data_IF_718380331032
#
_entry.id   IF_718380331032
#
_cell.length_a   1.000
_cell.length_b   1.000
_cell.length_c   1.000
_cell.angle_alpha   90.00
_cell.angle_beta   90.00
_cell.angle_gamma   90.00
#
_symmetry.space_group_name_H-M   'P 1'
#
loop_
_entity.id
_entity.type
_entity.pdbx_description
1 polymer ?
#
# COMPACT_ATOMS: atom_id res chain seq x y z
N UNK A 1 11.74 -3.39 26.59
CA UNK A 1 10.99 -2.85 26.57
C UNK A 1 10.44 -3.27 25.59
N UNK A 2 8.91 -2.42 25.45
CA UNK A 2 7.91 -2.56 24.63
C UNK A 2 8.01 -1.36 23.80
N UNK A 3 7.17 -2.15 22.06
CA UNK A 3 7.52 -1.35 21.13
C UNK A 3 6.78 -0.06 21.26
N UNK A 4 5.61 0.04 22.16
CA UNK A 4 4.88 1.28 22.94
C UNK A 4 5.70 2.19 23.42
N UNK A 5 6.71 1.39 24.30
CA UNK A 5 7.15 2.55 25.60
C UNK A 5 8.42 3.09 24.41
N UNK A 6 8.72 2.28 23.47
CA UNK A 6 10.27 3.40 22.42
C UNK A 6 9.47 4.49 21.74
N UNK A 7 8.53 3.83 20.94
CA UNK A 7 7.80 4.81 20.71
C UNK A 7 7.07 6.01 21.25
N UNK A 8 6.92 5.88 22.35
CA UNK A 8 6.37 6.82 23.35
C UNK A 8 7.48 7.96 23.59
N UNK A 9 8.86 7.63 24.21
CA UNK A 9 9.64 7.96 24.35
C UNK A 9 10.44 8.84 23.42
N UNK A 10 10.11 7.85 22.17
CA UNK A 10 10.23 8.81 21.11
C UNK A 10 9.64 10.44 20.66
N UNK A 11 8.65 10.25 21.09
CA UNK A 11 7.35 11.20 20.66
C UNK A 11 7.67 12.42 22.07
N UNK A 12 7.66 12.31 22.86
CA UNK A 12 8.10 12.67 24.29
C UNK A 12 9.31 13.66 24.01
N UNK A 13 10.03 13.02 24.04
CA UNK A 13 11.68 14.00 23.39
C UNK A 13 12.02 14.87 22.72
N UNK A 14 10.92 14.54 21.64
CA UNK A 14 10.16 15.56 20.57
C UNK A 14 9.43 16.66 20.50
N UNK A 15 8.82 16.69 22.14
CA UNK A 15 7.83 17.46 22.60
C UNK A 15 6.54 17.56 22.31
N UNK A 16 6.50 16.22 21.70
CA UNK A 16 4.79 15.79 21.62
C UNK A 16 3.49 15.58 22.70
N UNK A 17 2.54 15.44 22.90
CA UNK A 17 2.11 15.54 24.09
C UNK A 17 0.90 14.11 23.35
N UNK A 18 1.38 12.87 24.01
CA UNK A 18 1.03 11.66 23.76
C UNK A 18 0.84 10.85 24.96
N UNK A 19 -0.69 10.26 25.10
CA UNK A 19 -0.78 9.42 26.13
C UNK A 19 -0.96 8.03 25.54
N UNK A 20 0.01 6.93 26.53
CA UNK A 20 -0.57 5.73 26.11
C UNK A 20 -1.73 5.15 26.65
N UNK A 21 -2.19 4.21 26.16
CA UNK A 21 -3.70 3.19 25.97
C UNK A 21 -4.75 4.24 26.63
N UNK A 22 -4.61 5.55 25.34
CA UNK A 22 -5.84 6.48 25.74
C UNK A 22 -7.13 5.67 25.06
N UNK A 23 -7.83 5.60 26.85
CA UNK A 23 -9.31 5.02 26.27
C UNK A 23 -10.29 6.28 25.49
N UNK A 24 -10.90 6.47 24.38
CA UNK A 24 -11.82 6.47 24.01
C UNK A 24 -13.29 5.98 23.96
N UNK A 25 -13.84 6.49 25.08
CA UNK A 25 -15.58 5.85 24.85
C UNK A 25 -16.49 5.77 23.89
N UNK A 26 -16.01 6.73 23.54
CA UNK A 26 -17.15 7.67 22.14
C UNK A 26 -17.23 5.91 21.02
N UNK A 27 -16.14 5.66 21.33
CA UNK A 27 -15.56 4.89 20.05
C UNK A 27 -15.54 3.04 20.85
N UNK A 28 -15.35 3.23 21.99
CA UNK A 28 -15.21 1.63 22.35
C UNK A 28 -14.32 1.39 22.20
N UNK A 29 -12.96 2.29 22.06
CA UNK A 29 -11.46 1.43 21.94
C UNK A 29 -10.47 2.12 22.60
N UNK A 30 -9.46 1.64 22.59
CA UNK A 30 -8.52 1.84 23.18
C UNK A 30 -7.17 2.14 22.61
N UNK A 31 -7.02 3.18 22.27
CA UNK A 31 -5.65 3.48 21.28
C UNK A 31 -4.52 3.33 21.67
N UNK A 32 -3.49 2.64 21.27
CA UNK A 32 -2.17 2.41 21.83
C UNK A 32 -1.62 3.77 22.16
N UNK A 33 -1.21 4.35 21.46
CA UNK A 33 -0.64 5.66 21.62
C UNK A 33 -1.90 6.89 20.66
N UNK A 34 -2.12 7.69 21.57
CA UNK A 34 -2.59 8.99 21.17
C UNK A 34 -2.09 10.05 21.69
N UNK A 35 -1.76 11.15 20.40
CA UNK A 35 -0.66 11.87 19.85
C UNK A 35 -1.69 13.37 19.77
N UNK A 36 -1.17 14.75 20.22
CA UNK A 36 -2.13 15.43 20.49
C UNK A 36 -3.37 15.12 20.56
N UNK A 37 -4.46 15.57 19.71
CA UNK A 37 -6.03 16.17 20.01
C UNK A 37 -6.60 15.29 18.61
N UNK A 38 -5.78 14.34 17.93
CA UNK A 38 -6.28 13.65 16.63
C UNK A 38 -5.70 12.45 16.06
N UNK A 39 -4.17 12.56 16.41
CA UNK A 39 -4.14 11.14 16.27
C UNK A 39 -3.84 9.68 17.20
N UNK A 40 -4.20 8.91 16.26
CA UNK A 40 -3.76 7.59 16.97
C UNK A 40 -2.62 6.67 16.31
N UNK A 41 -1.51 6.41 17.12
CA UNK A 41 -1.50 5.39 16.76
C UNK A 41 -1.38 3.69 16.98
N UNK A 42 -1.58 2.58 16.29
CA UNK A 42 -1.62 1.46 16.84
C UNK A 42 -0.38 0.08 16.14
N UNK A 43 -0.08 0.16 17.54
CA UNK A 43 0.81 -1.05 16.96
C UNK A 43 0.58 -2.39 16.88
N UNK A 44 -0.05 -2.68 16.08
CA UNK A 44 -0.45 -4.10 15.54
C UNK A 44 0.94 -5.36 15.09
N UNK A 45 1.12 -6.07 16.38
CA UNK A 45 2.25 -7.07 16.30
C UNK A 45 1.56 -8.46 15.77
N UNK A 46 0.61 -8.95 16.19
CA UNK A 46 -0.39 -10.46 15.78
C UNK A 46 -1.81 -10.11 14.64
N UNK A 47 -1.88 -11.15 14.43
CA UNK A 47 -3.03 -11.29 13.28
C UNK A 47 -4.39 -10.92 13.87
N UNK A 48 -5.02 -9.67 13.23
CA UNK A 48 -6.41 -9.66 13.22
C UNK A 48 -7.37 -9.86 12.33
N UNK A 49 -8.39 -10.39 12.51
CA UNK A 49 -9.46 -10.57 11.46
C UNK A 49 -9.75 -8.70 10.77
N UNK A 50 -9.87 -9.03 9.59
CA UNK A 50 -9.93 -8.00 8.31
C UNK A 50 -11.11 -7.25 9.08
N UNK A 51 -12.39 -7.81 9.53
CA UNK A 51 -13.64 -7.32 9.74
C UNK A 51 -13.34 -6.44 10.86
N UNK A 52 -12.34 -6.58 12.39
CA UNK A 52 -11.92 -5.73 13.23
C UNK A 52 -11.33 -4.84 12.62
N UNK A 53 -10.30 -4.76 12.00
CA UNK A 53 -9.12 -4.09 11.47
C UNK A 53 -10.14 -2.79 10.75
N UNK A 54 -11.04 -3.34 9.89
CA UNK A 54 -11.98 -2.31 9.36
C UNK A 54 -13.08 -1.37 10.17
N UNK A 55 -14.10 -2.14 11.40
CA UNK A 55 -14.31 -1.88 12.21
C UNK A 55 -13.51 -0.54 12.87
N UNK A 56 -12.42 -0.66 13.37
CA UNK A 56 -11.84 -0.33 14.35
C UNK A 56 -11.34 1.11 13.30
N UNK A 57 -11.04 0.83 12.67
CA UNK A 57 -10.19 2.31 11.43
C UNK A 57 -11.67 3.04 10.95
N UNK A 58 -12.78 2.37 11.07
CA UNK A 58 -13.92 3.43 10.23
C UNK A 58 -14.58 4.25 11.60
N UNK A 59 -14.51 3.62 12.82
CA UNK A 59 -14.64 4.54 13.88
C UNK A 59 -13.68 5.16 14.36
N UNK A 60 -12.76 5.35 14.21
CA UNK A 60 -11.52 6.67 14.22
C UNK A 60 -11.87 7.80 13.40
N UNK A 61 -11.76 7.21 11.97
CA UNK A 61 -12.24 8.32 10.55
C UNK A 61 -13.77 8.64 10.95
N UNK A 62 -14.38 8.05 11.38
CA UNK A 62 -16.02 8.74 11.50
C UNK A 62 -15.89 9.90 12.99
N UNK A 63 -14.96 9.45 13.91
CA UNK A 63 -14.68 10.36 15.29
C UNK A 63 -13.48 11.82 14.68
N UNK A 64 -13.77 11.42 13.35
CA UNK A 64 -12.42 13.01 12.80
C UNK A 64 -11.22 12.48 13.32
N UNK A 65 -10.48 11.55 13.44
CA UNK A 65 -9.31 11.01 14.00
C UNK A 65 -9.16 10.24 13.17
N UNK A 66 -7.08 10.93 12.77
CA UNK A 66 -6.19 9.96 12.23
C UNK A 66 -6.09 8.64 12.67
N UNK A 67 -5.84 7.54 11.84
CA UNK A 67 -4.76 6.60 12.59
C UNK A 67 -3.15 6.29 11.93
N UNK A 68 -2.69 5.56 12.13
CA UNK A 68 -1.76 4.89 11.50
C UNK A 68 -1.39 3.90 12.84
N UNK A 69 -1.33 2.93 11.46
CA UNK A 69 -1.58 1.41 11.84
C UNK A 69 0.24 1.08 11.52
N UNK A 70 0.93 0.86 13.22
CA UNK A 70 2.38 0.30 12.52
C UNK A 70 2.67 -1.09 13.00
N UNK A 71 3.21 -1.84 11.54
CA UNK A 71 2.85 -3.33 11.99
C UNK A 71 4.27 -4.23 12.39
N UNK A 72 4.32 -5.02 13.09
CA UNK A 72 4.79 -5.91 13.98
C UNK A 72 5.32 -6.84 12.64
N UNK A 73 6.90 -7.63 13.30
CA UNK A 73 6.90 -8.69 11.92
C UNK A 73 6.05 -9.39 11.55
N UNK A 74 5.23 -9.88 12.22
CA UNK A 74 4.27 -10.98 11.84
C UNK A 74 3.77 -10.36 10.73
N UNK A 75 3.30 -9.70 10.58
CA UNK A 75 2.76 -8.58 9.63
C UNK A 75 3.32 -7.73 8.68
N UNK A 76 4.69 -8.17 8.40
CA UNK A 76 5.91 -7.71 7.50
C UNK A 76 5.83 -7.90 6.04
N UNK A 77 5.70 -7.13 4.95
CA UNK A 77 5.30 -7.22 3.54
C UNK A 77 6.08 -8.00 3.23
N UNK A 78 6.39 -9.64 2.42
CA UNK A 78 7.00 -10.02 2.35
C UNK A 78 6.24 -10.96 1.24
N UNK A 79 7.51 -10.41 -0.29
CA UNK A 79 6.97 -11.16 -1.72
C UNK A 79 5.27 -10.88 -2.07
N UNK A 80 4.12 -10.84 -0.98
CA UNK A 80 2.74 -11.04 -1.60
C UNK A 80 2.14 -9.97 -0.25
N UNK A 81 0.91 -9.87 -0.85
CA UNK A 81 0.08 -8.65 -0.25
C UNK A 81 -0.99 -9.39 -0.05
N UNK A 82 -1.22 -9.90 1.57
CA UNK A 82 -2.34 -10.44 2.11
C UNK A 82 -3.77 -9.72 1.64
N UNK A 83 -4.64 -10.23 2.57
CA UNK A 83 -6.07 -9.41 1.73
C UNK A 83 -6.38 -8.38 3.27
N UNK A 84 -5.74 -8.55 4.69
CA UNK A 84 -5.13 -8.30 5.64
C UNK A 84 -4.05 -7.10 5.37
N UNK A 85 -2.91 -7.19 5.04
CA UNK A 85 -2.43 -6.60 4.51
C UNK A 85 -2.87 -5.31 3.50
N UNK A 86 -3.24 -5.59 2.99
CA UNK A 86 -4.28 -4.70 1.82
C UNK A 86 -5.01 -3.72 2.35
N UNK A 87 -5.67 -3.41 3.74
CA UNK A 87 -6.67 -3.11 4.72
C UNK A 87 -5.47 -2.25 5.05
N UNK A 88 -4.40 -2.72 5.38
CA UNK A 88 -2.79 -1.41 6.24
C UNK A 88 -2.58 -0.49 5.22
N UNK A 89 -2.51 -0.88 3.59
CA UNK A 89 -2.95 0.00 2.91
C UNK A 89 -2.86 1.84 2.88
N UNK A 90 -2.35 2.27 2.91
CA UNK A 90 -2.57 3.89 2.57
C UNK A 90 -1.77 4.35 1.42
N UNK A 91 -2.29 5.32 0.00
CA UNK A 91 -2.03 6.39 -0.28
C UNK A 91 -1.83 7.80 -0.42
N UNK A 92 -0.72 8.05 -1.03
CA UNK A 92 -0.69 9.14 -1.08
C UNK A 92 0.07 9.49 -2.88
N UNK A 93 0.11 10.89 -3.51
CA UNK A 93 -0.14 10.55 -4.74
C UNK A 93 1.57 11.14 -4.98
N UNK A 94 2.11 11.22 -4.12
CA UNK A 94 4.12 11.67 -3.74
C UNK A 94 4.71 10.42 -4.11
N UNK A 95 4.01 9.32 -3.31
CA UNK A 95 5.20 8.21 -2.60
C UNK A 95 3.95 6.57 -3.12
N UNK A 96 2.85 6.88 -3.73
CA UNK A 96 2.19 5.76 -4.27
C UNK A 96 1.17 4.94 -3.04
N UNK A 97 1.04 3.87 -3.18
CA UNK A 97 1.07 2.91 -1.66
C UNK A 97 1.78 2.58 -1.42
N UNK A 98 1.82 2.64 0.26
CA UNK A 98 2.69 2.41 1.34
C UNK A 98 1.93 1.76 2.72
N UNK A 99 3.06 1.22 3.59
CA UNK A 99 2.52 1.01 4.57
C UNK A 99 3.40 1.13 5.03
N UNK A 100 3.24 1.12 6.79
CA UNK A 100 4.42 0.98 7.85
C UNK A 100 4.61 0.10 8.55
N UNK A 101 6.42 -0.39 8.70
CA UNK A 101 6.49 -1.12 9.91
C UNK A 101 7.49 -0.71 10.81
N UNK A 102 7.17 -1.53 12.21
CA UNK A 102 8.32 -1.45 13.32
C UNK A 102 9.32 -2.53 13.07
N UNK A 103 10.28 -2.16 13.24
CA UNK A 103 11.67 -3.44 13.84
C UNK A 103 11.67 -2.71 15.14
N UNK A 104 11.74 -3.39 16.19
CA UNK A 104 11.93 -3.80 17.71
C UNK A 104 13.64 -3.71 17.84
N UNK A 105 13.93 -4.98 17.22
CA UNK A 105 15.51 -5.30 17.31
C UNK A 105 16.44 -4.11 16.66
N UNK A 106 15.87 -3.58 15.08
CA UNK A 106 16.54 -2.62 15.11
C UNK A 106 16.28 -1.07 15.61
N UNK A 107 15.29 -0.84 16.41
CA UNK A 107 15.03 0.22 16.95
C UNK A 107 14.58 1.41 15.36
N UNK A 108 14.16 0.63 14.89
CA UNK A 108 13.56 1.60 13.47
C UNK A 108 12.34 1.34 13.51
N UNK A 109 11.77 2.25 12.95
CA UNK A 109 10.37 2.35 11.69
C UNK A 109 10.64 2.58 10.32
N UNK A 110 10.06 1.42 9.72
CA UNK A 110 9.90 1.67 8.24
C UNK A 110 8.94 1.57 7.30
N UNK A 111 9.30 2.34 6.38
CA UNK A 111 8.07 2.81 5.37
C UNK A 111 8.40 1.70 3.79
N UNK A 112 7.90 0.67 3.72
CA UNK A 112 6.93 -0.05 2.48
C UNK A 112 6.34 1.33 1.61
N UNK A 113 7.06 1.97 0.51
CA UNK A 113 6.66 2.31 -0.56
C UNK A 113 6.71 2.23 -1.89
N UNK A 114 5.84 3.20 -2.59
CA UNK A 114 5.54 3.00 -4.54
C UNK A 114 5.74 1.38 -4.47
N UNK A 115 4.60 0.69 -3.74
CA UNK A 115 4.14 -0.87 -3.90
C UNK A 115 3.28 -0.55 -5.01
N UNK A 116 3.47 -1.68 -6.06
CA UNK A 116 3.13 -2.01 -6.99
C UNK A 116 2.85 -3.44 -6.87
N UNK A 117 1.79 -4.50 -7.57
CA UNK A 117 1.85 -5.88 -7.77
C UNK A 117 1.86 -6.51 -9.12
N UNK A 118 2.24 -7.48 -9.35
CA UNK A 118 2.31 -8.07 -10.81
C UNK A 118 1.05 -8.55 -10.56
N UNK A 119 0.87 -9.29 -12.03
CA UNK A 119 -0.31 -10.19 -12.27
C UNK A 119 -0.56 -11.41 -11.27
N UNK A 120 0.56 -12.13 -11.48
CA UNK A 120 0.91 -13.01 -10.55
C UNK A 120 0.66 -12.91 -8.98
N UNK A 121 0.75 -12.02 -8.46
CA UNK A 121 0.43 -11.39 -7.17
C UNK A 121 2.09 -11.17 -6.23
N UNK A 122 3.23 -11.40 -7.32
CA UNK A 122 4.34 -10.32 -6.56
C UNK A 122 4.32 -9.26 -6.36
N UNK A 123 4.87 -8.65 -5.08
CA UNK A 123 5.40 -7.10 -5.05
C UNK A 123 6.40 -7.18 -5.16
N UNK A 124 6.28 -5.19 -5.23
CA UNK A 124 7.52 -4.43 -5.87
C UNK A 124 7.38 -3.25 -5.02
N UNK A 125 8.09 -3.04 -4.45
CA UNK A 125 8.45 -1.60 -3.47
C UNK A 125 9.89 -0.65 -3.03
N UNK A 126 9.95 -0.10 -2.53
CA UNK A 126 11.19 0.67 -1.86
C UNK A 126 11.17 0.59 -0.52
N UNK A 127 11.96 0.74 0.07
CA UNK A 127 11.88 0.82 0.98
C UNK A 127 12.57 1.78 1.96
N UNK A 128 12.48 2.93 2.90
CA UNK A 128 13.39 3.36 4.23
C UNK A 128 13.02 3.54 5.09
N UNK A 129 13.95 3.48 6.13
CA UNK A 129 13.77 3.16 6.99
C UNK A 129 14.75 4.51 8.01
N UNK A 130 14.05 4.73 9.27
CA UNK A 130 14.43 5.89 10.32
C UNK A 130 15.00 5.30 11.35
N UNK A 131 15.68 5.58 12.37
CA UNK A 131 15.88 5.37 13.56
C UNK A 131 14.73 5.94 14.60
N UNK A 132 13.99 4.86 16.02
CA UNK A 132 13.35 5.18 16.65
C UNK A 132 13.73 6.76 17.61
N UNK A 133 15.08 7.08 17.40
CA UNK A 133 15.55 8.31 17.93
C UNK A 133 15.11 9.55 17.01
N UNK A 134 14.62 9.59 15.91
CA UNK A 134 14.25 10.70 14.81
C UNK A 134 12.91 11.27 15.14
N UNK A 135 12.93 12.17 15.08
CA UNK A 135 11.38 12.87 14.94
C UNK A 135 10.58 11.69 14.03
N UNK A 136 9.25 11.46 14.85
CA UNK A 136 8.52 10.14 14.72
C UNK A 136 7.56 11.02 13.59
N UNK A 137 6.97 12.33 14.53
CA UNK A 137 5.70 13.38 13.04
C UNK A 137 6.39 13.50 12.29
N UNK A 138 8.29 13.93 12.10
CA UNK A 138 8.09 14.48 10.95
C UNK A 138 8.61 12.92 10.00
N UNK A 139 9.08 11.70 10.37
CA UNK A 139 8.89 10.64 9.68
C UNK A 139 7.69 10.24 9.41
N UNK A 140 6.71 10.27 10.00
CA UNK A 140 5.29 9.80 9.77
C UNK A 140 4.23 10.94 8.51
N UNK A 141 4.99 12.18 8.42
CA UNK A 141 4.65 13.12 7.37
C UNK A 141 5.41 13.55 6.14
N UNK A 142 6.34 12.23 6.12
CA UNK A 142 7.38 12.13 4.31
C UNK A 142 6.28 11.33 3.56
N UNK A 143 5.39 10.60 3.82
CA UNK A 143 4.44 10.27 2.46
C UNK A 143 4.00 11.46 1.83
N UNK A 144 3.87 12.89 2.30
CA UNK A 144 2.56 13.93 1.75
C UNK A 144 3.83 15.10 1.49
N UNK A 145 5.36 14.98 2.73
CA UNK A 145 6.32 16.41 1.97
C UNK A 145 7.26 15.57 1.36
N UNK A 146 7.63 14.48 0.37
CA UNK A 146 8.40 13.44 -0.07
C UNK A 146 9.02 14.97 -1.55
N UNK A 147 10.04 15.21 -2.08
CA UNK A 147 9.85 15.96 -2.78
C UNK A 147 10.29 15.32 -4.29
N UNK A 148 11.43 14.00 -3.41
CA UNK A 148 11.70 13.61 -4.66
C UNK A 148 11.71 12.13 -4.58
N UNK A 149 11.13 11.06 -4.98
CA UNK A 149 10.78 10.01 -4.71
C UNK A 149 11.31 9.02 -5.70
N UNK A 150 12.67 8.18 -5.61
CA UNK A 150 12.90 7.33 -6.07
C UNK A 150 11.98 6.10 -7.22
N UNK A 151 12.70 6.50 -8.26
CA UNK A 151 11.95 5.58 -9.19
C UNK A 151 12.28 4.04 -9.10
N UNK A 152 12.28 2.59 -9.78
CA UNK A 152 12.64 1.63 -9.70
C UNK A 152 12.23 0.59 -11.33
N UNK A 153 13.09 -0.29 -11.61
CA UNK A 153 12.60 -1.30 -12.83
C UNK A 153 12.34 -2.51 -12.56
N UNK A 154 10.94 -3.37 -12.94
CA UNK A 154 10.99 -4.64 -12.57
C UNK A 154 11.19 -4.94 -14.07
N UNK A 155 11.63 -6.40 -14.24
CA UNK A 155 11.84 -7.52 -15.39
C UNK A 155 10.14 -8.17 -15.63
N UNK A 156 9.49 -7.92 -16.48
CA UNK A 156 8.25 -8.58 -16.59
C UNK A 156 8.80 -10.01 -17.42
N UNK A 157 7.70 -10.63 -16.84
CA UNK A 157 8.05 -12.55 -17.29
C UNK A 157 7.47 -11.76 -18.61
N UNK A 158 8.79 -13.08 -19.70
CA UNK A 158 8.65 -13.19 -21.02
C UNK A 158 7.56 -14.60 -21.13
N UNK A 159 6.66 -14.43 -22.19
CA UNK A 159 5.73 -15.48 -22.98
C UNK A 159 4.65 -15.52 -21.63
N UNK A 160 4.21 -14.73 -21.38
CA UNK A 160 3.35 -14.65 -19.82
C UNK A 160 2.03 -15.46 -20.56
N UNK A 161 1.64 -15.12 -21.86
CA UNK A 161 0.09 -15.54 -22.18
C UNK A 161 0.20 -17.02 -22.11
N UNK A 162 1.82 -18.02 -22.25
CA UNK A 162 1.29 -19.26 -22.21
C UNK A 162 1.28 -19.49 -20.62
N UNK A 163 2.11 -19.01 -20.02
CA UNK A 163 1.75 -19.61 -18.06
C UNK A 163 0.41 -19.02 -18.28
N UNK A 164 -0.05 -18.34 -18.48
CA UNK A 164 -1.42 -18.33 -17.79
C UNK A 164 -2.93 -19.15 -18.71
N UNK A 165 -1.96 -19.23 -19.72
CA UNK A 165 -3.27 -21.11 -20.53
C UNK A 165 -2.41 -22.25 -19.61
N UNK A 166 -1.29 -22.41 -19.33
CA UNK A 166 -0.97 -23.59 -18.47
C UNK A 166 -1.93 -23.35 -16.76
N UNK A 167 -1.75 -22.15 -16.17
CA UNK A 167 -2.78 -22.39 -14.91
C UNK A 167 -3.86 -21.64 -15.03
N UNK A 168 -4.65 -21.84 -16.62
CA UNK A 168 -6.07 -21.95 -16.34
C UNK A 168 -6.14 -23.63 -16.71
N UNK A 169 -5.44 -23.88 -17.46
CA UNK A 169 -5.79 -25.85 -17.98
C UNK A 169 -5.41 -26.43 -16.57
N UNK A 170 -4.58 -26.13 -15.47
CA UNK A 170 -4.39 -26.47 -14.16
C UNK A 170 -5.22 -26.11 -13.22
N UNK A 171 -6.36 -25.46 -13.65
CA UNK A 171 -7.89 -24.82 -13.02
C UNK A 171 -7.34 -24.08 -11.73
N UNK A 172 -6.15 -23.48 -12.08
CA UNK A 172 -5.58 -22.31 -10.92
C UNK A 172 -6.32 -21.46 -10.50
N UNK A 173 -7.41 -21.51 -9.25
CA UNK A 173 -8.72 -20.64 -8.73
C UNK A 173 -8.82 -19.10 -9.18
N UNK A 174 -7.01 -18.46 -8.59
CA UNK A 174 -7.01 -17.08 -9.29
C UNK A 174 -7.12 -16.64 -10.49
N UNK A 175 -6.39 -18.06 -11.44
CA UNK A 175 -6.99 -17.73 -12.89
C UNK A 175 -8.34 -17.80 -13.40
N UNK A 176 -8.84 -18.97 -13.00
CA UNK A 176 -10.02 -19.03 -12.73
C UNK A 176 -11.14 -18.21 -13.10
N UNK A 177 -11.06 -17.52 -11.82
CA UNK A 177 -11.93 -16.36 -11.87
C UNK A 177 -11.57 -15.01 -12.59
N UNK A 178 -10.33 -14.71 -13.15
CA UNK A 178 -9.91 -13.96 -13.82
C UNK A 178 -10.46 -14.48 -15.43
N UNK A 179 -10.86 -15.49 -15.48
CA UNK A 179 -11.24 -15.62 -17.00
C UNK A 179 -12.73 -15.63 -16.53
N UNK A 180 -13.45 -15.67 -15.67
CA UNK A 180 -14.85 -15.45 -15.70
C UNK A 180 -15.16 -14.23 -15.51
N UNK A 181 -14.10 -13.11 -15.04
CA UNK A 181 -14.15 -11.63 -14.50
C UNK A 181 -14.19 -11.09 -16.22
N UNK A 182 -13.07 -11.93 -17.64
CA UNK A 182 -12.76 -11.45 -18.69
C UNK A 182 -13.88 -12.02 -19.14
N UNK A 183 -14.40 -12.94 -19.24
CA UNK A 183 -15.85 -13.23 -20.48
C UNK A 183 -16.78 -12.40 -20.00
N UNK A 184 -16.44 -11.78 -18.87
CA UNK A 184 -18.39 -10.77 -18.50
C UNK A 184 -18.02 -9.41 -18.99
N UNK A 185 -16.50 -9.39 -19.92
CA UNK A 185 -16.14 -8.06 -20.60
C UNK A 185 -16.19 -8.49 -22.06
N UNK A 186 -16.99 -9.70 -22.00
CA UNK A 186 -16.59 -10.16 -23.65
C UNK A 186 -14.60 -10.56 -23.95
N UNK A 187 -14.15 -10.75 -23.05
CA UNK A 187 -12.52 -11.18 -23.61
C UNK A 187 -12.34 -13.15 -23.16
N UNK A 188 -11.40 -13.42 -23.92
CA UNK A 188 -10.73 -14.92 -23.62
C UNK A 188 -9.14 -14.58 -22.92
N UNK A 189 -8.81 -14.98 -21.68
CA UNK A 189 -7.67 -14.79 -21.96
C UNK A 189 -6.94 -15.35 -22.66
N UNK A 190 -7.37 -16.38 -23.06
CA UNK A 190 -6.65 -18.01 -23.63
C UNK A 190 -5.92 -17.47 -25.09
N UNK A 191 -7.12 -16.35 -25.28
CA UNK A 191 -7.19 -15.75 -26.70
C UNK A 191 -5.34 -14.76 -26.42
N UNK A 192 -5.25 -13.94 -25.42
CA UNK A 192 -4.66 -12.86 -25.52
C UNK A 192 -3.19 -13.01 -25.36
N UNK A 193 -2.48 -12.16 -26.32
CA UNK A 193 -0.73 -12.43 -26.69
C UNK A 193 -0.09 -11.81 -24.89
N UNK A 194 0.62 -12.05 -24.93
CA UNK A 194 2.14 -11.25 -24.20
C UNK A 194 1.99 -9.60 -24.27
N UNK A 195 1.37 -9.25 -24.97
CA UNK A 195 1.45 -7.67 -24.96
C UNK A 195 0.03 -7.20 -24.70
N UNK A 196 -1.12 -8.00 -24.32
CA UNK A 196 -2.61 -7.63 -24.11
C UNK A 196 -2.20 -7.69 -22.96
N UNK A 197 -1.41 -8.54 -21.73
CA UNK A 197 -1.01 -8.41 -20.53
C UNK A 197 0.13 -7.40 -19.84
N UNK A 198 0.74 -6.06 -20.88
CA UNK A 198 1.09 -5.18 -20.70
C UNK A 198 0.65 -4.01 -20.01
N UNK A 199 0.98 -3.73 -19.10
CA UNK A 199 2.12 -3.73 -18.39
C UNK A 199 1.54 -4.61 -17.29
N UNK A 200 2.51 -5.41 -16.85
CA UNK A 200 2.27 -6.49 -16.26
C UNK A 200 1.98 -6.65 -14.16
N UNK A 201 3.08 -5.36 -14.14
CA UNK A 201 2.89 -4.93 -12.57
C UNK A 201 2.08 -3.25 -12.22
N UNK A 202 0.79 -3.36 -11.79
CA UNK A 202 0.08 -2.65 -11.84
C UNK A 202 0.05 -2.06 -10.03
N UNK A 203 -0.67 -0.78 -10.09
CA UNK A 203 -1.16 -0.77 -8.55
C UNK A 203 -2.20 -2.31 -7.63
N UNK A 204 -1.73 -1.77 -6.32
CA UNK A 204 -2.58 -3.20 -5.96
C UNK A 204 -4.03 -3.28 -5.95
N UNK A 205 -5.10 -4.07 -6.09
CA UNK A 205 -6.21 -3.97 -6.23
C UNK A 205 -7.00 -4.56 -4.97
N UNK A 206 -8.04 -4.28 -4.54
CA UNK A 206 -8.95 -4.51 -3.31
C UNK A 206 -10.35 -4.46 -3.75
N UNK A 207 -10.66 -6.01 -3.63
CA UNK A 207 -11.99 -6.31 -3.81
C UNK A 207 -13.30 -5.57 -2.88
N UNK A 208 -12.60 -5.21 -1.45
CA UNK A 208 -13.56 -4.95 -0.81
C UNK A 208 -13.36 -3.31 -0.80
N UNK A 209 -11.82 -2.98 -1.28
CA UNK A 209 -11.22 -0.80 -1.39
C UNK A 209 -10.64 -1.38 -0.04
N UNK A 210 -9.94 0.01 -0.17
CA UNK A 210 -9.02 0.07 0.64
C UNK A 210 -8.98 0.71 2.13
N UNK A 211 -9.80 0.24 3.48
CA UNK A 211 -10.62 1.22 4.52
C UNK A 211 -9.20 2.20 4.72
N UNK A 212 -8.05 2.35 4.55
CA UNK A 212 -7.30 3.64 4.91
C UNK A 212 -7.43 5.17 4.12
N UNK A 213 -7.30 4.17 2.87
CA UNK A 213 -7.97 5.32 1.66
C UNK A 213 -9.07 5.34 1.38
N UNK A 214 -9.22 7.08 1.59
CA UNK A 214 -10.75 7.95 1.18
C UNK A 214 -10.88 8.76 0.28
N UNK A 215 -9.60 8.66 -0.68
CA UNK A 215 -9.57 9.41 -1.47
C UNK A 215 -9.98 8.56 -3.16
N UNK A 216 -10.46 9.10 -3.95
CA UNK A 216 -10.91 7.82 -5.07
C UNK A 216 -9.53 7.77 -5.93
N UNK A 217 -9.15 6.74 -5.85
CA UNK A 217 -8.37 5.78 -6.88
C UNK A 217 -8.05 5.73 -8.78
N UNK A 218 -9.70 6.03 -8.93
CA UNK A 218 -9.51 6.26 -10.77
C UNK A 218 -8.93 6.96 -11.29
N UNK A 219 -8.66 8.51 -10.91
CA UNK A 219 -8.38 9.60 -11.77
C UNK A 219 -6.37 9.06 -11.59
N UNK A 220 -6.13 8.37 -10.99
CA UNK A 220 -4.55 7.49 -10.86
C UNK A 220 -4.25 6.64 -11.61
N UNK A 221 -5.45 5.27 -11.43
CA UNK A 221 -5.38 4.52 -12.20
C UNK A 221 -5.30 4.70 -13.67
N UNK A 222 -6.23 5.78 -14.55
CA UNK A 222 -6.84 5.64 -15.63
C UNK A 222 -5.33 6.23 -16.19
N UNK A 223 -4.44 7.44 -15.39
CA UNK A 223 -3.35 7.60 -16.18
C UNK A 223 -2.37 6.95 -15.78
N UNK A 224 -2.47 6.45 -15.02
CA UNK A 224 -1.31 4.84 -14.76
C UNK A 224 -1.51 3.96 -16.30
N UNK A 225 -2.78 3.54 -16.94
CA UNK A 225 -3.03 3.42 -17.94
C UNK A 225 -2.89 3.83 -19.76
N UNK A 226 -3.35 4.41 -19.30
CA UNK A 226 -3.06 5.81 -20.73
C UNK A 226 -1.61 5.81 -20.73
N UNK A 227 -0.40 6.09 -19.18
CA UNK A 227 0.56 5.84 -20.13
C UNK A 227 1.04 4.86 -20.26
N UNK A 228 0.98 3.62 -20.00
CA UNK A 228 1.72 2.13 -20.61
C UNK A 228 0.44 1.74 -22.07
N UNK A 229 -0.75 2.11 -22.50
CA UNK A 229 -0.78 2.46 -23.54
C UNK A 229 -0.45 2.80 -24.43
N UNK A 230 0.21 3.67 -24.41
CA UNK A 230 0.90 5.01 -25.34
C UNK A 230 2.20 4.36 -25.67
N UNK A 231 3.13 3.72 -24.62
CA UNK A 231 4.36 2.49 -24.65
C UNK A 231 4.47 1.68 -25.77
N UNK A 232 5.10 1.48 -26.47
CA UNK A 232 5.91 0.00 -26.79
C UNK A 232 5.93 -0.88 -25.73
N UNK A 233 5.50 -2.16 -26.08
CA UNK A 233 5.65 -3.35 -25.50
C UNK A 233 7.05 -3.29 -24.79
N UNK A 234 7.47 -3.37 -24.02
CA UNK A 234 8.67 -4.07 -23.06
C UNK A 234 9.04 -4.37 -22.18
N UNK A 235 10.02 -6.04 -22.02
CA UNK A 235 10.28 -6.33 -20.67
C UNK A 235 10.25 -5.49 -19.80
N UNK A 236 11.50 -4.46 -20.06
CA UNK A 236 11.30 -3.56 -18.69
C UNK A 236 10.12 -3.15 -17.95
N UNK A 237 10.19 -2.82 -17.19
CA UNK A 237 8.78 -2.02 -16.49
C UNK A 237 9.46 -1.13 -15.44
N UNK A 238 9.31 0.56 -15.82
CA UNK A 238 10.12 1.53 -14.77
C UNK A 238 8.78 1.79 -13.98
N UNK A 239 8.58 2.02 -12.70
CA UNK A 239 7.56 2.13 -11.58
C UNK A 239 7.76 3.81 -11.79
N UNK A 240 7.29 4.36 -11.40
CA UNK A 240 6.64 5.67 -11.13
C UNK A 240 5.90 6.15 -10.10
N UNK A 241 6.06 7.07 -9.16
CA UNK A 241 5.12 7.79 -8.16
C UNK A 241 3.90 8.25 -9.14
N UNK A 242 2.59 8.39 -8.03
CA UNK A 242 1.57 8.99 -9.19
C UNK A 242 1.34 10.09 -10.12
N UNK A 243 2.45 10.78 -9.07
CA UNK A 243 2.43 12.34 -9.43
C UNK A 243 3.35 12.45 -10.88
N UNK A 244 3.68 11.82 -10.95
CA UNK A 244 4.29 11.30 -12.34
C UNK A 244 3.98 11.12 -13.48
N UNK A 245 2.71 10.41 -13.66
CA UNK A 245 1.61 9.85 -14.54
C UNK A 245 0.64 11.41 -14.60
N UNK A 246 0.49 11.83 -13.60
CA UNK A 246 -0.23 13.07 -13.74
C UNK A 246 0.20 14.70 -14.31
N UNK A 247 2.01 14.70 -14.21
CA UNK A 247 2.51 15.37 -14.69
C UNK A 247 2.64 15.32 -16.37
N UNK A 248 2.51 13.95 -17.22
CA UNK A 248 3.03 13.89 -18.50
C UNK A 248 1.49 14.52 -19.06
N UNK A 249 0.75 13.72 -18.30
CA UNK A 249 -0.89 14.48 -19.22
C UNK A 249 -0.92 15.77 -19.38
N UNK A 250 -0.45 16.72 -18.48
CA UNK A 250 -0.72 18.22 -18.54
C UNK A 250 0.34 18.41 -18.89
N UNK A 251 1.42 18.18 -19.33
CA UNK A 251 2.60 19.12 -20.09
C UNK A 251 2.76 18.60 -21.83
N UNK A 252 1.01 17.69 -22.03
CA UNK A 252 0.72 17.68 -23.02
C UNK A 252 0.12 18.47 -23.88
N UNK A 253 -1.17 19.31 -23.06
CA UNK A 253 -2.08 20.12 -23.05
C UNK A 253 -1.81 21.39 -23.27
N UNK A 254 -0.53 21.63 -23.07
CA UNK A 254 0.70 22.83 -23.43
C UNK A 254 1.21 22.62 -24.11
#
# INVERSE_FOLDING_TARGET
>A
LSLKAALYKSLVNHGEKVCIEKVLPELGQIADLFVGDSLALEVQCSRLSQQRLRERTRAYQQAGYEVRWLLGEELWLNGRLTNLQRDFLYFTAKIGFHLWELDWQKEEIRLKYLIYEDIFGKVYYLTKAWSLTENLMTVLRFPYQAERVETYQVTQRKKVSHVIQRELMGKNPRWMRRQEEAYLRGMNLLCLSDQDFFPQVRFPESRQGFVQIRQSLEGFEKLFKKYYRKRHFSYRQTLYPPTFYAKIENNRHN
#
